data_IF_894512614793
#
_entry.id   IF_894512614793
#
_cell.length_a   1.000
_cell.length_b   1.000
_cell.length_c   1.000
_cell.angle_alpha   90.00
_cell.angle_beta   90.00
_cell.angle_gamma   90.00
#
_symmetry.space_group_name_H-M   'P 1'
#
loop_
_entity.id
_entity.type
_entity.pdbx_description
1 polymer ?
#
# COMPACT_ATOMS: atom_id res chain seq x y z
N UNK A 1 -2.92 17.69 -12.53
CA UNK A 1 -2.12 18.82 -12.15
C UNK A 1 -0.34 18.77 -11.33
N UNK A 2 0.25 19.47 -11.73
CA UNK A 2 1.45 18.82 -11.80
C UNK A 2 2.04 19.21 -10.10
N UNK A 3 2.19 17.69 -9.30
CA UNK A 3 2.45 17.74 -7.72
C UNK A 3 4.19 17.68 -7.45
N UNK A 4 5.16 17.76 -8.84
CA UNK A 4 6.10 17.23 -8.75
C UNK A 4 7.52 17.94 -7.95
N UNK A 5 6.98 19.31 -7.60
CA UNK A 5 7.33 20.25 -6.90
C UNK A 5 6.41 20.52 -5.02
N UNK A 6 6.04 19.84 -5.02
CA UNK A 6 5.06 19.87 -4.02
C UNK A 6 5.52 19.09 -2.95
N UNK A 7 5.36 19.50 -1.25
CA UNK A 7 5.47 18.55 -0.57
C UNK A 7 4.85 17.61 -0.38
N UNK A 8 5.10 16.43 0.43
CA UNK A 8 4.29 15.62 0.79
C UNK A 8 2.61 15.72 1.37
N UNK A 9 2.94 16.89 2.27
CA UNK A 9 1.63 16.99 2.87
C UNK A 9 0.49 17.72 2.11
N UNK A 10 1.56 17.94 0.97
CA UNK A 10 0.31 18.78 -0.30
C UNK A 10 -0.26 18.03 -0.95
N UNK A 11 0.69 17.14 -1.58
CA UNK A 11 0.59 16.00 -2.17
C UNK A 11 -0.63 15.15 -1.90
N UNK A 12 -0.43 14.55 -0.42
CA UNK A 12 -1.61 14.25 0.38
C UNK A 12 -2.95 14.88 0.26
N UNK A 13 -3.03 15.92 0.08
CA UNK A 13 -4.12 16.59 -0.20
C UNK A 13 -4.47 16.76 -1.44
N UNK A 14 -3.92 15.91 -2.62
CA UNK A 14 -4.55 15.99 -3.78
C UNK A 14 -4.76 14.49 -3.76
N UNK A 15 -5.07 13.65 -3.03
CA UNK A 15 -5.58 12.37 -2.77
C UNK A 15 -4.19 11.63 -3.20
N UNK A 16 -3.22 11.77 -2.78
CA UNK A 16 -1.75 10.81 -3.08
C UNK A 16 -1.50 10.42 -1.50
N UNK A 17 -1.71 8.73 -1.10
CA UNK A 17 -1.81 8.52 -0.05
C UNK A 17 0.13 7.52 -0.49
N UNK A 18 0.93 7.09 0.97
CA UNK A 18 1.82 6.45 0.97
C UNK A 18 2.08 5.76 1.90
N UNK A 19 2.51 4.42 1.62
CA UNK A 19 2.63 3.73 2.84
C UNK A 19 4.13 3.43 2.51
N UNK A 20 5.12 3.55 3.69
CA UNK A 20 6.13 3.35 3.17
C UNK A 20 6.58 2.09 3.59
N UNK A 21 7.85 1.51 3.48
CA UNK A 21 8.33 0.46 3.96
C UNK A 21 8.80 -0.27 5.24
N UNK A 22 8.98 0.89 5.72
CA UNK A 22 9.25 0.93 7.47
C UNK A 22 7.67 0.68 8.09
N UNK A 23 7.68 0.48 9.38
CA UNK A 23 6.63 0.20 10.01
C UNK A 23 6.11 1.84 10.30
N UNK A 24 5.07 2.74 9.96
CA UNK A 24 4.45 3.62 10.13
C UNK A 24 3.71 4.01 11.28
N UNK A 25 3.14 3.21 11.98
CA UNK A 25 2.06 2.55 13.01
C UNK A 25 2.46 3.73 13.95
N UNK A 26 1.26 4.23 14.62
CA UNK A 26 1.56 5.59 16.06
C UNK A 26 1.67 4.63 17.10
N UNK A 27 3.17 3.79 17.18
CA UNK A 27 3.14 2.93 18.38
C UNK A 27 2.53 2.85 19.78
N UNK A 28 2.20 4.35 20.24
CA UNK A 28 1.77 4.46 21.13
C UNK A 28 0.33 4.63 21.67
N UNK A 29 -0.26 4.63 20.04
CA UNK A 29 -1.25 4.97 20.08
C UNK A 29 -2.15 3.76 20.16
N UNK A 30 -3.43 3.70 20.49
CA UNK A 30 -4.43 2.19 20.20
C UNK A 30 -4.71 2.52 18.57
N UNK A 31 -5.15 1.33 17.90
CA UNK A 31 -5.78 1.40 16.49
C UNK A 31 -6.79 1.79 16.04
N UNK A 32 -7.64 2.29 17.27
CA UNK A 32 -8.24 3.34 17.13
C UNK A 32 -7.91 4.78 16.67
N UNK A 33 -6.97 5.05 17.59
CA UNK A 33 -6.37 6.32 17.29
C UNK A 33 -5.69 7.10 16.30
N UNK A 34 -5.38 5.48 16.12
CA UNK A 34 -4.24 5.58 14.88
C UNK A 34 -5.23 6.08 13.49
N UNK A 35 -6.47 5.84 13.74
CA UNK A 35 -7.11 6.08 12.34
C UNK A 35 -7.49 7.61 12.77
N UNK A 36 -8.26 8.12 14.22
CA UNK A 36 -8.60 9.17 14.24
C UNK A 36 -7.53 10.16 14.34
N UNK A 37 -6.45 9.84 14.56
CA UNK A 37 -5.11 10.92 14.27
C UNK A 37 -4.84 11.81 12.91
N UNK A 38 -5.30 10.55 12.01
CA UNK A 38 -5.31 11.01 10.59
C UNK A 38 -7.02 11.44 10.81
N UNK A 39 -8.00 11.10 10.73
CA UNK A 39 -9.45 11.90 10.12
C UNK A 39 -9.19 12.76 11.03
N UNK A 40 -8.51 13.66 12.07
CA UNK A 40 -9.24 14.55 12.72
C UNK A 40 -8.06 15.97 11.83
N UNK A 41 -7.22 15.87 10.70
CA UNK A 41 -6.23 16.09 9.92
C UNK A 41 -7.40 16.68 8.60
N UNK A 42 -8.33 15.85 8.46
CA UNK A 42 -9.51 16.21 7.30
C UNK A 42 -10.49 17.24 7.98
N UNK A 43 -11.11 17.58 6.53
CA UNK A 43 -12.57 18.48 7.33
C UNK A 43 -13.53 17.91 7.54
N UNK A 44 -13.19 16.58 8.34
CA UNK A 44 -14.84 15.93 9.07
C UNK A 44 -15.00 16.57 10.11
N UNK A 45 -16.17 16.50 10.50
CA UNK A 45 -16.66 16.71 11.59
C UNK A 45 -16.64 15.39 12.67
N UNK A 46 -16.24 15.87 14.06
CA UNK A 46 -16.59 14.89 15.08
C UNK A 46 -16.88 13.31 15.07
N UNK A 47 -18.25 13.26 14.05
CA UNK A 47 -19.70 12.31 13.88
C UNK A 47 -18.92 11.94 12.92
N UNK A 48 -18.55 12.03 11.47
CA UNK A 48 -18.77 12.29 9.91
C UNK A 48 -17.08 11.35 10.89
N UNK A 49 -15.85 11.67 11.60
CA UNK A 49 -14.45 10.57 11.62
C UNK A 49 -14.91 9.58 12.30
N UNK A 50 -15.77 9.55 13.78
CA UNK A 50 -16.20 8.43 13.63
C UNK A 50 -17.03 7.49 12.75
N UNK A 51 -17.88 7.39 12.33
CA UNK A 51 -18.56 6.77 11.57
C UNK A 51 -17.28 6.14 10.55
N UNK A 52 -16.56 7.22 9.84
CA UNK A 52 -15.33 6.72 8.84
C UNK A 52 -14.51 5.95 9.80
N UNK A 53 -14.05 5.99 11.12
CA UNK A 53 -13.42 5.23 11.56
C UNK A 53 -13.48 3.65 11.70
N UNK A 54 -15.00 3.05 12.45
CA UNK A 54 -15.77 2.38 12.23
C UNK A 54 -15.90 1.86 10.82
N UNK A 55 -16.05 2.31 9.75
CA UNK A 55 -16.21 1.72 8.79
C UNK A 55 -14.98 1.28 8.33
N UNK A 56 -13.84 2.09 8.41
CA UNK A 56 -12.40 1.37 8.24
C UNK A 56 -12.12 0.42 8.79
N UNK A 57 -12.29 -0.01 10.47
CA UNK A 57 -12.28 -0.60 11.19
C UNK A 57 -12.82 -2.03 11.32
N UNK A 58 -14.05 -1.82 10.11
CA UNK A 58 -15.03 -2.98 10.12
C UNK A 58 -14.28 -3.85 8.64
N UNK A 59 -14.27 -2.71 7.43
CA UNK A 59 -13.78 -3.09 6.19
C UNK A 59 -12.31 -3.67 6.34
N UNK A 60 -11.37 -3.40 7.18
CA UNK A 60 -9.72 -4.47 7.27
C UNK A 60 -9.94 -5.65 8.39
N UNK A 61 -10.99 -5.53 8.89
CA UNK A 61 -11.12 -6.63 10.09
C UNK A 61 -10.31 -6.42 11.33
N UNK A 62 -10.01 -5.03 11.46
CA UNK A 62 -8.93 -5.42 13.03
C UNK A 62 -10.15 -4.12 13.88
N UNK A 63 -11.78 -4.70 13.61
CA UNK A 63 -12.28 -4.22 15.08
C UNK A 63 -12.12 -4.80 16.51
N UNK A 64 -11.76 -6.14 16.40
CA UNK A 64 -11.60 -7.07 17.27
C UNK A 64 -10.27 -6.15 18.31
N UNK A 65 -9.31 -5.49 17.66
CA UNK A 65 -7.87 -5.38 18.23
C UNK A 65 -8.40 -4.25 18.82
N UNK A 66 -9.19 -2.94 18.49
CA UNK A 66 -9.69 -1.50 17.83
C UNK A 66 -8.49 -0.80 19.23
N UNK A 67 -9.08 -1.73 20.51
CA UNK A 67 -8.04 -1.15 22.16
C UNK A 67 -6.38 -1.49 22.05
N UNK A 68 -6.27 -2.26 21.24
CA UNK A 68 -4.52 -2.30 21.18
C UNK A 68 -3.64 -1.54 20.74
N UNK A 69 -2.43 -1.46 21.40
CA UNK A 69 -1.87 -0.69 21.41
C UNK A 69 -0.81 -0.77 19.56
N UNK A 70 -0.68 -0.11 19.21
CA UNK A 70 -0.24 0.31 17.72
C UNK A 70 1.31 -1.01 17.68
N UNK A 71 2.67 -0.98 19.08
CA UNK A 71 3.50 -1.37 19.66
C UNK A 71 2.99 -3.14 20.18
N UNK A 72 1.82 -3.50 19.92
CA UNK A 72 0.85 -5.14 20.53
C UNK A 72 0.89 -5.98 19.00
N UNK A 73 0.82 -4.98 18.32
CA UNK A 73 0.10 -5.83 17.12
C UNK A 73 1.25 -6.68 16.12
N UNK A 74 0.34 -8.08 15.83
CA UNK A 74 1.65 -8.76 14.45
C UNK A 74 2.18 -7.89 13.71
N UNK A 75 2.87 -8.28 12.37
CA UNK A 75 3.30 -8.04 11.38
C UNK A 75 1.78 -7.49 10.32
N UNK A 76 1.06 -8.97 10.32
CA UNK A 76 -0.29 -8.61 9.41
C UNK A 76 -1.45 -7.65 9.80
N UNK A 77 -1.62 -7.64 11.26
CA UNK A 77 -2.49 -6.94 11.82
C UNK A 77 -2.10 -5.33 12.16
N UNK A 78 -0.57 -4.98 12.23
CA UNK A 78 -0.49 -3.82 11.98
C UNK A 78 -0.44 -2.90 10.04
N UNK A 79 0.06 -4.21 9.49
CA UNK A 79 0.07 -3.83 8.12
C UNK A 79 -1.50 -3.35 7.47
N UNK A 80 -2.54 -4.36 8.09
CA UNK A 80 -4.02 -3.70 7.57
C UNK A 80 -4.29 -2.66 8.20
N UNK A 81 -3.95 -2.11 10.00
CA UNK A 81 -3.82 -1.00 10.24
C UNK A 81 -3.28 0.31 9.56
N UNK A 82 -1.98 0.13 9.03
CA UNK A 82 -1.25 0.99 8.34
C UNK A 82 -1.69 1.50 6.74
N UNK A 83 -2.58 0.21 6.51
CA UNK A 83 -3.20 0.79 5.08
C UNK A 83 -4.82 1.59 5.28
N UNK A 84 -5.26 0.98 6.24
CA UNK A 84 -6.72 1.62 6.70
C UNK A 84 -6.78 3.37 7.28
N UNK A 85 -5.34 3.23 7.74
CA UNK A 85 -5.47 4.99 8.38
C UNK A 85 -4.31 5.58 6.64
N UNK A 86 -4.00 4.97 5.98
CA UNK A 86 -3.59 5.30 4.74
C UNK A 86 -4.55 5.94 3.43
N UNK A 87 -6.01 5.27 3.97
CA UNK A 87 -6.98 5.36 3.16
C UNK A 87 -8.15 6.47 3.85
N UNK A 88 -7.80 6.86 5.42
CA UNK A 88 -8.87 7.31 5.84
C UNK A 88 -8.64 8.91 5.22
N UNK A 89 -7.98 9.65 4.63
CA UNK A 89 -8.01 10.78 4.05
C UNK A 89 -8.60 10.43 2.55
N UNK A 90 -9.74 9.56 2.06
CA UNK A 90 -9.86 9.05 0.79
C UNK A 90 -8.86 9.35 -0.58
N UNK A 91 -7.83 8.33 -0.75
CA UNK A 91 -6.90 8.92 -1.83
C UNK A 91 -7.37 8.50 -3.14
N UNK A 92 -6.92 9.18 -4.21
CA UNK A 92 -7.27 8.55 -5.70
C UNK A 92 -6.26 7.98 -5.97
N UNK A 93 -5.30 7.65 -5.80
CA UNK A 93 -3.98 6.92 -5.74
C UNK A 93 -3.04 6.82 -4.34
N UNK A 94 -2.31 5.30 -4.08
CA UNK A 94 -2.07 5.32 -3.21
C UNK A 94 -0.44 4.34 -3.63
N UNK A 95 1.10 4.65 -3.25
CA UNK A 95 2.20 4.62 -3.08
C UNK A 95 2.64 3.67 -2.17
N UNK A 96 3.08 2.41 -2.68
CA UNK A 96 3.20 1.38 -1.42
C UNK A 96 4.72 0.98 -2.14
N UNK A 97 5.43 1.24 -0.75
CA UNK A 97 7.13 1.28 -0.92
C UNK A 97 7.34 -0.19 -0.13
N UNK A 98 7.98 -1.41 -1.14
CA UNK A 98 8.26 -2.78 -0.76
C UNK A 98 7.12 -3.24 0.08
N UNK A 99 6.33 -3.62 -0.22
CA UNK A 99 4.99 -3.98 0.65
C UNK A 99 5.08 -5.46 0.80
N UNK A 100 6.03 -6.39 0.25
CA UNK A 100 6.21 -7.95 0.33
C UNK A 100 7.26 -8.18 0.82
N UNK A 101 8.20 -7.09 1.57
CA UNK A 101 9.67 -6.88 2.07
C UNK A 101 9.58 -7.80 3.27
N UNK A 102 10.36 -8.55 3.59
CA UNK A 102 10.10 -9.05 4.83
C UNK A 102 8.80 -9.61 5.55
N UNK A 103 8.19 -10.25 4.53
CA UNK A 103 6.17 -10.95 5.30
C UNK A 103 6.54 -11.95 4.81
N UNK A 104 5.96 -12.85 5.87
CA UNK A 104 5.69 -14.58 5.31
C UNK A 104 4.29 -14.66 4.64
N UNK A 105 4.63 -15.59 3.86
CA UNK A 105 3.77 -15.83 2.85
C UNK A 105 2.35 -15.90 3.10
N UNK A 106 1.44 -15.68 4.71
CA UNK A 106 0.36 -15.85 4.96
C UNK A 106 0.08 -14.44 4.38
N UNK A 107 0.84 -13.73 5.22
CA UNK A 107 0.68 -12.70 5.18
C UNK A 107 0.97 -11.62 3.26
N UNK A 108 1.66 -12.00 2.85
CA UNK A 108 1.32 -11.87 1.59
C UNK A 108 0.43 -11.77 0.70
N UNK A 109 -0.24 -13.17 1.18
CA UNK A 109 -1.41 -13.01 0.77
C UNK A 109 -2.75 -12.67 1.03
N UNK A 110 -2.80 -12.37 2.33
CA UNK A 110 -3.50 -10.72 2.79
C UNK A 110 -3.51 -9.76 2.04
N UNK A 111 -2.08 -8.74 2.00
CA UNK A 111 -1.52 -7.87 1.17
C UNK A 111 -2.10 -7.67 -0.15
N UNK A 112 -2.04 -9.05 -0.82
CA UNK A 112 -2.64 -9.23 -2.21
C UNK A 112 -3.75 -8.86 -2.54
N UNK A 113 -4.84 -9.31 -1.46
CA UNK A 113 -6.48 -9.37 -1.15
C UNK A 113 -6.45 -8.04 -1.37
N UNK A 114 -5.96 -7.09 -0.08
CA UNK A 114 -5.97 -5.54 0.03
C UNK A 114 -5.80 -4.89 -0.81
N UNK A 115 -4.95 -5.15 -1.64
CA UNK A 115 -4.16 -4.71 -2.88
C UNK A 115 -5.29 -4.73 -4.16
N UNK A 116 -5.97 -5.62 -4.08
CA UNK A 116 -7.03 -6.18 -5.09
C UNK A 116 -8.32 -5.29 -4.63
N UNK A 117 -8.85 -5.36 -3.59
CA UNK A 117 -9.85 -4.21 -3.27
C UNK A 117 -9.37 -2.94 -3.59
N UNK A 118 -8.22 -2.21 -3.13
CA UNK A 118 -8.31 -1.07 -3.68
C UNK A 118 -8.23 -0.79 -5.24
N UNK A 119 -7.79 -1.59 -6.23
CA UNK A 119 -8.48 -1.77 -7.41
C UNK A 119 -10.05 -1.47 -7.67
N UNK A 120 -10.54 -2.32 -7.03
CA UNK A 120 -12.31 -2.32 -6.88
C UNK A 120 -12.78 -1.38 -6.65
N UNK A 121 -12.19 -0.55 -5.86
CA UNK A 121 -12.66 0.69 -5.38
C UNK A 121 -12.32 2.40 -6.26
N UNK A 122 -11.67 1.72 -7.51
CA UNK A 122 -10.63 2.56 -8.46
C UNK A 122 -9.89 3.50 -8.00
N UNK A 123 -9.33 2.89 -6.71
CA UNK A 123 -7.55 3.46 -6.43
C UNK A 123 -6.92 3.14 -7.21
N UNK A 124 -6.36 4.17 -7.86
CA UNK A 124 -5.12 3.52 -8.06
C UNK A 124 -4.06 3.19 -7.59
N UNK A 125 -3.16 1.87 -7.47
CA UNK A 125 -1.83 1.82 -7.12
C UNK A 125 -0.84 1.78 -7.96
N UNK A 126 0.72 2.48 -7.37
CA UNK A 126 1.91 2.03 -7.27
C UNK A 126 2.47 1.55 -6.44
N UNK A 127 3.03 0.40 -6.83
CA UNK A 127 3.84 -0.83 -6.05
C UNK A 127 5.35 -0.80 -6.69
N UNK A 128 6.49 -0.12 -5.53
CA UNK A 128 7.78 -0.54 -5.82
C UNK A 128 8.05 -1.44 -5.15
N UNK A 129 8.33 -2.97 -5.58
CA UNK A 129 9.07 -4.25 -5.02
C UNK A 129 10.09 -4.66 -5.74
N UNK A 130 10.73 -5.69 -4.45
CA UNK A 130 11.92 -6.39 -5.51
C UNK A 130 11.74 -8.01 -5.78
N UNK A 131 10.65 -8.12 -4.98
CA UNK A 131 9.66 -9.50 -5.31
C UNK A 131 8.54 -9.48 -6.59
N UNK A 132 9.78 -10.39 -7.60
CA UNK A 132 9.19 -9.75 -8.53
C UNK A 132 8.31 -10.71 -9.05
N UNK A 133 7.80 -11.73 -8.70
CA UNK A 133 6.73 -12.80 -9.00
C UNK A 133 5.43 -12.37 -8.42
N UNK A 134 5.47 -11.93 -7.09
CA UNK A 134 4.47 -11.39 -6.19
C UNK A 134 3.81 -10.23 -6.94
N UNK A 135 4.78 -9.48 -7.15
CA UNK A 135 4.31 -8.12 -7.97
C UNK A 135 3.45 -8.08 -8.99
N UNK A 136 4.18 -8.88 -10.17
CA UNK A 136 3.95 -9.19 -11.74
C UNK A 136 2.40 -10.21 -11.28
N UNK A 137 1.98 -10.52 -10.06
CA UNK A 137 0.77 -11.40 -10.27
C UNK A 137 -0.43 -10.54 -9.77
N UNK A 138 -0.02 -9.29 -9.32
CA UNK A 138 -1.45 -8.40 -9.28
C UNK A 138 -1.36 -6.87 -9.77
N UNK A 139 0.10 -6.74 -10.85
CA UNK A 139 -0.31 -5.16 -11.44
C UNK A 139 -0.46 -5.43 -12.83
N UNK A 140 -1.57 -4.49 -13.18
CA UNK A 140 -1.87 -4.44 -14.59
C UNK A 140 -1.04 -4.10 -15.93
N UNK A 141 0.55 -3.36 -15.19
CA UNK A 141 1.42 -2.91 -16.14
C UNK A 141 2.69 -2.82 -15.01
N UNK A 142 3.78 -3.25 -15.61
CA UNK A 142 5.07 -2.92 -14.65
C UNK A 142 6.11 -2.42 -15.36
N UNK A 143 6.99 -1.48 -14.87
CA UNK A 143 8.52 -0.82 -15.68
C UNK A 143 9.49 -2.02 -14.50
N UNK A 144 10.27 -2.27 -15.43
CA UNK A 144 11.63 -2.55 -15.02
C UNK A 144 12.84 -0.95 -14.96
N UNK A 145 13.20 -1.47 -14.05
CA UNK A 145 14.42 -0.06 -13.93
C UNK A 145 15.44 -0.67 -13.52
N UNK A 146 16.72 0.24 -14.23
CA UNK A 146 18.00 -0.37 -14.37
C UNK A 146 18.85 0.81 -14.61
N UNK A 147 19.66 1.30 -13.37
CA UNK A 147 20.61 2.72 -13.49
C UNK A 147 19.65 3.64 -13.45
N UNK A 148 19.18 3.79 -13.27
CA UNK A 148 17.92 5.13 -13.55
C UNK A 148 17.38 5.24 -14.40
N UNK A 149 17.32 4.27 -15.67
CA UNK A 149 16.22 4.12 -16.79
C UNK A 149 15.51 3.18 -16.48
N UNK A 150 14.47 2.91 -17.32
CA UNK A 150 13.26 1.77 -17.65
C UNK A 150 13.71 1.64 -18.49
N UNK A 151 13.75 -0.08 -17.85
CA UNK A 151 14.53 -0.80 -19.26
C UNK A 151 13.60 -1.80 -19.84
N UNK A 152 12.10 -1.60 -19.81
CA UNK A 152 11.52 -2.50 -20.18
C UNK A 152 10.31 -2.02 -19.58
N UNK A 153 8.92 -1.81 -20.19
CA UNK A 153 7.85 -1.88 -19.88
C UNK A 153 6.51 -2.35 -20.45
N UNK A 154 5.45 -3.14 -19.31
CA UNK A 154 4.20 -3.81 -20.29
C UNK A 154 3.89 -4.51 -19.85
N UNK A 155 3.27 -5.41 -19.63
CA UNK A 155 2.12 -6.73 -18.89
C UNK A 155 2.90 -7.38 -18.14
N UNK A 156 2.42 -8.36 -17.16
CA UNK A 156 3.12 -9.46 -16.30
C UNK A 156 3.94 -10.44 -18.01
N UNK A 157 2.96 -10.64 -18.46
CA UNK A 157 3.50 -11.21 -19.78
C UNK A 157 4.50 -11.33 -20.41
N UNK A 158 4.12 -9.71 -20.76
CA UNK A 158 5.82 -9.05 -21.97
C UNK A 158 6.95 -9.13 -21.00
N UNK A 159 6.73 -8.55 -19.63
CA UNK A 159 7.93 -8.81 -18.94
C UNK A 159 8.36 -10.03 -18.29
N UNK A 160 7.36 -11.20 -18.09
CA UNK A 160 7.88 -12.48 -17.97
C UNK A 160 8.77 -13.12 -19.19
N UNK A 161 8.23 -12.72 -20.51
CA UNK A 161 8.96 -13.09 -21.58
C UNK A 161 10.03 -12.34 -22.14
N UNK A 162 10.28 -11.21 -21.95
CA UNK A 162 11.52 -10.52 -22.28
C UNK A 162 12.59 -11.22 -21.88
N UNK A 163 13.63 -11.30 -22.86
CA UNK A 163 14.95 -11.51 -22.70
C UNK A 163 15.79 -10.81 -22.42
N UNK A 164 15.51 -9.43 -22.77
CA UNK A 164 16.16 -8.01 -21.60
C UNK A 164 15.96 -8.34 -20.13
N UNK A 165 14.67 -8.72 -19.41
CA UNK A 165 14.20 -8.81 -18.47
C UNK A 165 15.24 -10.09 -17.71
N UNK A 166 14.80 -11.43 -18.10
CA UNK A 166 15.59 -12.46 -17.82
C UNK A 166 16.74 -11.95 -17.95
N UNK A 167 17.31 -11.92 -18.70
CA UNK A 167 19.20 -11.55 -18.70
C UNK A 167 19.61 -10.44 -17.58
N UNK A 168 18.94 -9.66 -17.57
CA UNK A 168 19.37 -8.11 -16.17
C UNK A 168 18.89 -8.36 -15.29
N UNK A 169 17.67 -9.06 -14.88
CA UNK A 169 16.39 -8.93 -13.80
C UNK A 169 16.25 -10.17 -13.23
N UNK A 170 15.72 -10.79 -13.66
CA UNK A 170 14.38 -11.97 -13.78
C UNK A 170 15.40 -13.15 -13.75
N UNK A 171 16.61 -13.74 -13.92
CA UNK A 171 17.19 -15.01 -14.31
C UNK A 171 16.63 -15.82 -15.57
N UNK A 172 16.99 -16.79 -16.31
CA UNK A 172 17.21 -17.32 -17.39
C UNK A 172 15.59 -18.59 -16.90
N UNK A 173 15.67 -18.88 -15.81
CA UNK A 173 14.83 -19.48 -15.25
C UNK A 173 13.21 -19.17 -14.71
N UNK A 174 13.39 -17.91 -14.87
CA UNK A 174 12.08 -17.15 -14.14
C UNK A 174 10.68 -17.47 -15.06
N UNK A 175 10.08 -18.24 -14.14
CA UNK A 175 8.59 -18.49 -14.15
C UNK A 175 7.36 -17.72 -13.71
N UNK A 176 6.78 -17.21 -13.69
CA UNK A 176 5.17 -16.64 -13.27
C UNK A 176 4.39 -17.62 -12.17
#
# INVERSE_FOLDING_TARGET
EDVTRLPMYKRSRYGIGYLPQEASIFRKLTVEENLLAILETTGLTPAEQRDKMESLLAEFHVTHIRKRLGAELSGGERRRVEIARSLATDPSFILLDEPFAGVDPIAVADIKEIIGYLKQRGIGVLITDHNVRETLSIVDHAYILNAGKILIAGDSDTIANSEVARKFYLGENFTL
#
